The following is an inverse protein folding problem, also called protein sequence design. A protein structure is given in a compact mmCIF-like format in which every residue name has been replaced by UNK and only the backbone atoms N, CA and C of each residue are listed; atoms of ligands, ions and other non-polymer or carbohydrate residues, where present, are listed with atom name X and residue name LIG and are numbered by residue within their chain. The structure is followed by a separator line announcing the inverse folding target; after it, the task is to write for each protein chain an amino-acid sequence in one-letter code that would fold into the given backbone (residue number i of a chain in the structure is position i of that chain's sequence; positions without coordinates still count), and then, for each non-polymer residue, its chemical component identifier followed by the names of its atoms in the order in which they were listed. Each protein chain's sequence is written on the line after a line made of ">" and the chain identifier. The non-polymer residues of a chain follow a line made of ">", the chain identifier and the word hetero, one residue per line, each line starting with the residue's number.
data_IF_540697704355
#
_entry.id   IF_540697704355
#
_cell.length_a   1.000
_cell.length_b   1.000
_cell.length_c   1.000
_cell.angle_alpha   90.00
_cell.angle_beta   90.00
_cell.angle_gamma   90.00
#
_symmetry.space_group_name_H-M   'P 1'
#
loop_
_entity.id
_entity.type
_entity.pdbx_description
1 polymer ?
#
# COMPACT_ATOMS: atom_id res chain seq x y z
N UNK A 1 -4.31 21.05 -24.37
CA UNK A 1 -4.06 20.33 -23.06
C UNK A 1 -2.32 20.11 -22.07
N UNK A 2 -2.31 20.46 -20.92
CA UNK A 2 -1.18 20.17 -20.37
C UNK A 2 -0.96 18.78 -20.46
N UNK A 3 0.64 18.17 -20.63
CA UNK A 3 0.94 16.78 -20.75
C UNK A 3 0.64 16.67 -18.72
N UNK A 4 0.90 14.67 -18.59
CA UNK A 4 0.85 14.48 -16.96
C UNK A 4 2.26 15.06 -16.81
N UNK A 5 2.85 14.54 -17.54
CA UNK A 5 5.02 15.10 -17.42
C UNK A 5 4.69 16.45 -17.15
N UNK A 6 3.88 17.67 -17.53
CA UNK A 6 4.07 18.95 -16.69
C UNK A 6 3.60 19.10 -15.88
N UNK A 7 2.56 18.48 -15.12
CA UNK A 7 2.21 18.16 -14.00
C UNK A 7 3.04 17.82 -12.61
N UNK A 8 3.76 17.35 -12.88
CA UNK A 8 4.68 16.98 -11.82
C UNK A 8 5.70 18.30 -11.70
N UNK A 9 5.49 18.91 -12.35
CA UNK A 9 6.55 20.40 -11.96
C UNK A 9 5.29 21.72 -11.04
N UNK A 10 4.31 21.30 -10.77
CA UNK A 10 3.51 21.71 -9.58
C UNK A 10 3.50 21.12 -8.22
N UNK A 11 4.18 19.90 -7.90
CA UNK A 11 4.13 18.96 -6.94
C UNK A 11 4.93 19.23 -5.51
N UNK A 12 4.70 19.85 -5.00
CA UNK A 12 4.68 20.18 -2.91
C UNK A 12 5.78 19.14 -3.11
N UNK A 13 6.63 19.75 -2.41
CA UNK A 13 8.22 19.02 -2.47
C UNK A 13 8.63 19.75 -1.01
N UNK A 14 9.17 20.84 -0.66
CA UNK A 14 9.61 21.50 0.19
C UNK A 14 8.60 21.46 1.56
N UNK A 15 8.73 21.73 2.63
CA UNK A 15 8.05 22.15 3.72
C UNK A 15 7.66 23.58 3.47
N UNK A 16 8.64 24.42 2.90
CA UNK A 16 8.43 25.87 2.33
C UNK A 16 7.58 26.15 1.61
N UNK A 17 7.02 25.11 0.74
CA UNK A 17 5.46 24.98 0.35
C UNK A 17 4.70 24.62 0.76
N UNK A 18 4.11 24.99 1.69
CA UNK A 18 3.23 24.42 2.92
C UNK A 18 3.20 26.05 3.73
N UNK A 19 3.92 27.03 4.09
CA UNK A 19 3.48 27.97 4.44
C UNK A 19 2.68 28.96 4.34
N UNK A 20 1.99 28.90 2.93
CA UNK A 20 0.68 29.46 2.44
C UNK A 20 -0.83 29.23 3.10
N UNK A 21 -0.53 27.85 3.26
CA UNK A 21 -1.64 27.08 3.65
C UNK A 21 -1.79 26.28 5.23
N UNK A 22 -1.02 26.56 5.31
CA UNK A 22 0.01 25.92 6.88
C UNK A 22 0.29 27.31 7.54
N UNK A 23 -0.68 27.49 8.92
CA UNK A 23 -0.09 28.51 9.82
C UNK A 23 0.96 27.92 11.13
N UNK A 24 2.42 27.31 10.67
CA UNK A 24 2.83 26.58 11.45
C UNK A 24 3.83 27.87 12.43
N UNK A 25 4.18 27.20 13.58
CA UNK A 25 4.66 27.93 14.48
C UNK A 25 6.31 27.35 14.23
N UNK A 26 7.16 28.34 14.48
CA UNK A 26 8.65 27.87 14.07
C UNK A 26 9.39 26.32 14.62
N UNK A 27 8.69 26.03 15.34
CA UNK A 27 9.27 24.44 16.02
C UNK A 27 8.24 23.54 15.43
N UNK A 28 7.68 23.31 14.80
CA UNK A 28 6.49 22.46 13.99
C UNK A 28 6.92 22.62 12.51
N UNK A 29 7.59 23.63 12.23
CA UNK A 29 8.32 23.88 10.68
C UNK A 29 9.46 22.79 11.03
N UNK A 30 10.17 23.71 12.38
CA UNK A 30 11.42 22.68 12.32
C UNK A 30 11.61 21.14 12.65
N UNK A 31 10.47 20.67 13.09
CA UNK A 31 10.05 19.26 13.18
C UNK A 31 9.67 18.54 11.89
N UNK A 32 9.41 19.25 11.20
CA UNK A 32 8.65 18.66 9.81
C UNK A 32 9.74 18.82 8.86
N UNK A 33 10.92 19.69 8.78
CA UNK A 33 11.98 19.54 7.99
C UNK A 33 13.18 18.65 8.60
N UNK A 34 12.89 18.21 9.95
CA UNK A 34 13.95 17.16 10.70
C UNK A 34 13.40 15.83 9.98
N UNK A 35 11.69 15.78 9.92
CA UNK A 35 11.38 14.36 9.71
C UNK A 35 11.35 14.27 7.77
N UNK A 36 11.50 15.53 7.44
CA UNK A 36 11.83 15.30 5.79
C UNK A 36 13.31 15.00 5.24
N UNK A 37 14.34 15.40 6.21
CA UNK A 37 15.33 15.06 6.01
C UNK A 37 15.74 13.37 5.99
N UNK A 38 15.16 12.23 6.44
CA UNK A 38 14.67 11.00 6.88
C UNK A 38 13.94 10.50 5.65
N UNK A 39 13.07 10.90 5.72
CA UNK A 39 11.50 10.33 4.70
C UNK A 39 10.88 11.76 4.35
N UNK A 40 11.36 11.77 2.68
CA UNK A 40 11.33 13.15 2.35
C UNK A 40 9.48 13.69 2.07
N UNK A 41 9.09 14.32 1.83
CA UNK A 41 7.81 14.86 1.44
C UNK A 41 8.01 15.11 -0.15
N UNK A 42 6.67 14.57 -0.74
CA UNK A 42 6.14 14.58 -2.08
C UNK A 42 4.69 14.38 -2.22
N UNK A 43 3.59 15.56 -2.70
CA UNK A 43 2.63 15.75 -2.90
C UNK A 43 2.31 15.99 -4.38
N UNK A 44 1.32 15.49 -5.05
CA UNK A 44 0.95 15.90 -6.36
C UNK A 44 0.06 16.77 -6.09
N UNK A 45 0.11 17.88 -6.83
CA UNK A 45 -1.14 18.82 -6.76
C UNK A 45 -2.47 18.69 -6.48
N UNK A 46 -3.13 17.30 -7.69
CA UNK A 46 -3.99 17.32 -7.59
C UNK A 46 -4.49 16.54 -5.83
N UNK A 47 -3.39 15.57 -5.49
CA UNK A 47 -3.78 15.26 -3.72
C UNK A 47 -3.65 16.08 -3.06
N UNK A 48 -2.56 16.94 -3.25
CA UNK A 48 -2.73 18.47 -2.29
C UNK A 48 -3.92 19.01 -2.41
N UNK A 49 -4.57 19.39 -3.42
CA UNK A 49 -5.96 19.84 -3.33
C UNK A 49 -7.20 19.01 -2.87
N UNK A 50 -7.28 17.71 -3.11
CA UNK A 50 -8.03 17.23 -1.58
C UNK A 50 -7.80 17.38 -0.45
N UNK A 51 -7.07 18.07 0.53
CA UNK A 51 -7.09 18.33 1.68
C UNK A 51 -7.46 19.82 2.06
N UNK A 52 -8.58 19.39 2.78
CA UNK A 52 -9.42 20.49 3.64
C UNK A 52 -8.45 21.26 4.68
N UNK A 53 -7.76 22.40 3.90
CA UNK A 53 -6.89 22.91 4.72
C UNK A 53 -7.54 23.95 6.30
N UNK A 54 -9.11 23.95 6.64
CA UNK A 54 -9.70 24.39 7.65
C UNK A 54 -9.91 22.93 8.88
N UNK A 55 -9.64 21.90 8.35
CA UNK A 55 -9.59 21.17 8.85
C UNK A 55 -8.15 20.47 9.61
N UNK A 56 -7.77 20.78 10.52
CA UNK A 56 -6.58 20.30 11.06
C UNK A 56 -6.58 18.62 11.30
N UNK A 57 -7.02 17.86 11.35
CA UNK A 57 -7.84 16.70 12.00
C UNK A 57 -7.66 16.13 10.45
N UNK A 58 -7.84 17.13 9.39
CA UNK A 58 -8.03 16.34 8.03
C UNK A 58 -7.03 14.69 7.82
N UNK A 59 -8.11 14.22 7.09
CA UNK A 59 -7.04 12.59 6.53
C UNK A 59 -6.22 12.66 5.71
N UNK A 60 -6.74 13.44 4.78
CA UNK A 60 -5.25 13.78 3.50
C UNK A 60 -4.40 14.41 3.79
N UNK A 61 -4.47 14.90 4.54
CA UNK A 61 -3.55 16.22 5.27
C UNK A 61 -2.38 15.14 6.16
N UNK A 62 -3.18 14.06 6.89
CA UNK A 62 -2.01 13.56 7.51
C UNK A 62 -1.62 12.24 7.15
N UNK A 63 -2.26 12.08 5.96
CA UNK A 63 -1.28 10.41 4.94
C UNK A 63 -0.23 11.29 4.32
N UNK A 64 -0.09 12.50 4.08
CA UNK A 64 0.62 13.10 2.91
C UNK A 64 1.64 14.44 3.49
N UNK A 65 1.23 14.94 4.25
CA UNK A 65 2.11 15.90 4.81
C UNK A 65 2.63 15.33 6.35
N UNK A 66 4.43 15.51 6.55
CA UNK A 66 4.92 15.16 7.63
C UNK A 66 4.28 15.93 8.78
N UNK A 67 4.73 15.29 10.04
CA UNK A 67 4.08 16.03 11.32
C UNK A 67 5.21 15.58 12.42
N UNK A 68 5.44 16.19 13.32
CA UNK A 68 6.41 16.13 14.67
C UNK A 68 6.58 14.71 15.21
N UNK A 69 5.44 14.23 15.69
CA UNK A 69 5.04 12.85 16.18
C UNK A 69 5.80 11.66 15.24
N UNK A 70 6.70 11.90 13.80
CA UNK A 70 7.83 10.93 13.35
C UNK A 70 8.77 11.19 13.66
N UNK A 71 9.33 12.21 14.25
CA UNK A 71 10.27 12.02 14.87
C UNK A 71 10.63 10.96 16.54
N UNK A 72 9.17 10.42 16.90
CA UNK A 72 9.30 8.96 17.30
C UNK A 72 9.89 7.73 16.55
N UNK A 73 11.07 7.36 17.06
CA UNK A 73 11.37 6.13 16.30
C UNK A 73 10.90 4.53 16.95
N UNK A 74 10.06 5.05 17.74
CA UNK A 74 9.54 3.43 18.28
C UNK A 74 9.09 2.51 16.73
N UNK A 75 9.40 1.62 17.08
CA UNK A 75 9.05 0.40 15.98
C UNK A 75 10.09 -0.16 15.11
N UNK A 76 10.17 -0.88 14.30
CA UNK A 76 11.47 -1.41 13.34
C UNK A 76 11.09 -1.18 11.79
N UNK A 77 12.48 -0.68 11.36
CA UNK A 77 12.52 -0.88 9.78
C UNK A 77 11.69 -2.15 9.18
N UNK A 78 11.77 -3.41 9.47
CA UNK A 78 11.42 -4.55 8.55
C UNK A 78 10.29 -5.38 9.86
N UNK A 79 9.46 -5.10 9.87
CA UNK A 79 8.10 -5.49 10.19
C UNK A 79 7.46 -7.31 9.78
N UNK A 80 8.18 -7.07 8.46
CA UNK A 80 7.40 -8.04 7.82
C UNK A 80 8.70 -8.93 7.40
N UNK A 81 9.58 -9.47 7.60
CA UNK A 81 10.89 -9.70 7.33
C UNK A 81 11.18 -9.73 5.93
N UNK A 82 10.92 -8.75 5.40
CA UNK A 82 11.26 -8.63 3.84
C UNK A 82 12.92 -8.82 3.84
N UNK A 83 13.51 -8.48 4.52
CA UNK A 83 15.40 -8.82 4.50
C UNK A 83 15.72 -10.09 4.35
N UNK A 84 15.12 -11.22 4.91
CA UNK A 84 15.05 -12.73 5.13
C UNK A 84 13.92 -13.35 4.22
N UNK A 85 13.85 -12.51 3.35
CA UNK A 85 12.77 -13.34 1.73
C UNK A 85 13.46 -12.98 0.72
N UNK A 86 14.97 -12.05 0.68
CA UNK A 86 15.49 -11.41 -0.17
C UNK A 86 16.16 -12.35 -0.77
N UNK A 87 15.86 -12.78 -2.06
CA UNK A 87 16.52 -14.05 -2.74
C UNK A 87 18.03 -12.87 -3.63
N UNK A 88 17.88 -11.85 -4.23
CA UNK A 88 18.58 -10.88 -4.52
C UNK A 88 18.10 -9.60 -4.76
N UNK A 89 18.99 -8.64 -4.59
CA UNK A 89 18.52 -6.85 -4.18
C UNK A 89 17.22 -6.63 -4.85
N UNK A 90 16.48 -6.35 -4.80
CA UNK A 90 15.05 -6.02 -5.39
C UNK A 90 14.40 -7.66 -5.61
N UNK A 91 14.20 -8.33 -5.00
CA UNK A 91 13.69 -9.87 -5.59
C UNK A 91 13.79 -10.98 -4.36
N UNK A 92 12.31 -10.84 -4.12
CA UNK A 92 11.64 -11.53 -2.87
C UNK A 92 11.13 -12.59 -3.06
N UNK A 93 10.98 -13.73 -2.10
CA UNK A 93 10.45 -15.12 -2.60
C UNK A 93 9.84 -15.40 -1.31
N UNK A 94 8.95 -14.93 -0.57
CA UNK A 94 8.75 -15.30 0.57
C UNK A 94 7.58 -16.50 0.23
N UNK A 95 6.86 -16.96 -0.22
CA UNK A 95 5.65 -17.59 -0.46
C UNK A 95 5.84 -18.12 -1.80
N UNK A 96 5.60 -19.45 -1.38
CA UNK A 96 6.19 -20.53 -2.55
C UNK A 96 5.42 -20.19 -3.58
N UNK A 97 4.43 -19.70 -4.02
CA UNK A 97 3.56 -19.18 -5.44
C UNK A 97 3.94 -17.80 -5.66
N UNK A 98 4.82 -17.26 -4.93
CA UNK A 98 4.56 -15.35 -5.34
C UNK A 98 6.39 -14.99 -5.30
N UNK A 99 6.70 -14.12 -6.02
CA UNK A 99 7.62 -13.65 -6.20
C UNK A 99 7.36 -12.09 -6.35
N UNK A 100 8.20 -11.36 -5.30
CA UNK A 100 7.62 -9.86 -5.30
C UNK A 100 9.07 -8.93 -5.92
N UNK A 101 9.24 -8.27 -6.62
CA UNK A 101 9.84 -7.23 -7.29
C UNK A 101 9.82 -6.13 -6.88
N UNK A 102 10.66 -5.16 -6.55
CA UNK A 102 11.01 -4.15 -5.99
C UNK A 102 11.87 -3.28 -6.59
N UNK A 103 10.52 -3.04 -7.87
CA UNK A 103 10.75 -1.71 -9.42
C UNK A 103 11.56 -0.82 -9.29
N UNK A 104 11.03 -0.10 -8.19
CA UNK A 104 11.56 1.82 -7.41
C UNK A 104 11.65 1.75 -6.18
N UNK A 105 12.09 2.84 -5.76
CA UNK A 105 12.22 3.46 -4.36
C UNK A 105 11.18 5.01 -4.41
N UNK A 106 10.70 5.12 -5.72
CA UNK A 106 10.05 6.38 -6.01
C UNK A 106 8.72 6.31 -6.06
N UNK A 107 7.94 7.27 -5.52
CA UNK A 107 6.32 7.30 -5.11
C UNK A 107 6.30 8.68 -5.96
N UNK A 108 4.50 8.55 -6.48
CA UNK A 108 4.29 9.96 -6.33
C UNK A 108 3.52 10.95 -5.25
N UNK A 109 2.91 10.55 -4.48
CA UNK A 109 3.68 10.84 -3.02
C UNK A 109 4.16 9.79 -1.74
N UNK A 110 4.52 10.34 -1.39
CA UNK A 110 5.29 9.43 -0.43
C UNK A 110 4.60 9.71 1.38
N UNK A 111 3.79 8.69 1.50
CA UNK A 111 2.52 8.15 2.25
C UNK A 111 3.51 8.42 4.18
N UNK A 112 2.35 9.28 4.42
CA UNK A 112 3.21 9.30 5.95
C UNK A 112 3.73 7.87 6.54
N UNK A 113 2.49 6.87 6.65
CA UNK A 113 2.25 5.36 7.20
C UNK A 113 3.27 4.09 6.53
N UNK A 114 4.29 4.71 5.43
CA UNK A 114 5.05 3.93 4.69
C UNK A 114 5.23 2.75 5.09
N UNK A 115 5.13 1.49 4.76
CA UNK A 115 5.61 0.34 5.56
C UNK A 115 7.07 0.02 5.05
N UNK A 116 7.82 0.83 3.85
CA UNK A 116 9.20 0.70 3.51
C UNK A 116 9.73 2.09 3.90
N UNK A 117 9.28 2.93 4.81
CA UNK A 117 10.02 4.10 5.11
C UNK A 117 11.38 3.74 5.25
N UNK A 118 12.32 2.48 5.50
CA UNK A 118 13.56 2.66 5.23
C UNK A 118 14.37 2.48 4.07
N UNK A 119 13.58 2.62 2.84
CA UNK A 119 14.32 3.06 1.53
C UNK A 119 13.29 3.56 0.71
N UNK A 120 12.22 4.10 0.73
CA UNK A 120 11.17 5.32 -0.23
C UNK A 120 11.86 6.31 0.15
N UNK A 121 11.88 6.75 -1.49
CA UNK A 121 12.56 8.43 -1.70
C UNK A 121 14.15 8.54 -1.20
N UNK A 122 15.02 7.77 -0.44
CA UNK A 122 16.14 8.30 -0.65
C UNK A 122 17.05 6.81 -0.40
N UNK A 123 16.98 5.82 -0.67
CA UNK A 123 17.91 4.21 -0.81
C UNK A 123 17.63 3.70 -1.98
N UNK A 124 18.43 3.29 -3.02
CA UNK A 124 17.98 2.67 -4.00
C UNK A 124 18.86 0.87 -3.78
N UNK A 125 19.52 0.62 -2.90
CA UNK A 125 20.36 -0.45 -2.28
C UNK A 125 19.35 -1.87 -2.46
N UNK A 126 17.92 -1.15 -2.20
CA UNK A 126 16.80 -2.46 -2.25
C UNK A 126 16.08 -2.34 -3.65
N UNK A 127 16.70 -1.51 -4.45
CA UNK A 127 15.77 -1.61 -5.79
C UNK A 127 16.33 -2.64 -6.78
N UNK A 128 15.55 -2.96 -7.25
CA UNK A 128 16.09 -4.05 -8.61
C UNK A 128 16.84 -3.26 -9.66
N UNK A 129 17.84 -3.41 -9.61
CA UNK A 129 18.84 -3.57 -10.69
C UNK A 129 19.28 -4.63 -11.88
N UNK A 130 19.35 -5.68 -11.50
CA UNK A 130 19.29 -7.05 -11.71
C UNK A 130 17.94 -7.82 -12.61
N UNK A 131 17.53 -6.93 -13.81
CA UNK A 131 16.30 -7.40 -14.05
C UNK A 131 16.40 -8.64 -14.55
N UNK A 132 17.32 -8.92 -15.68
CA UNK A 132 17.30 -10.20 -16.20
C UNK A 132 17.67 -11.51 -15.33
N UNK A 133 18.38 -11.10 -14.37
CA UNK A 133 18.63 -12.48 -13.45
C UNK A 133 17.24 -12.67 -12.40
N UNK A 134 17.00 -11.41 -11.86
CA UNK A 134 15.22 -11.73 -11.52
C UNK A 134 14.30 -12.59 -11.86
N UNK A 135 14.28 -12.12 -13.83
CA UNK A 135 13.58 -13.09 -14.61
C UNK A 135 13.72 -14.49 -14.49
N UNK A 136 15.05 -14.27 -14.44
CA UNK A 136 15.59 -15.51 -14.72
C UNK A 136 15.51 -16.77 -13.32
N UNK A 137 15.78 -15.95 -12.26
CA UNK A 137 15.26 -17.20 -11.04
C UNK A 137 13.56 -17.32 -11.35
N UNK A 138 12.82 -16.23 -11.57
CA UNK A 138 11.58 -16.86 -11.27
C UNK A 138 11.24 -17.61 -12.59
N UNK A 139 11.66 -17.70 -14.26
CA UNK A 139 11.76 -18.81 -14.90
C UNK A 139 12.12 -20.16 -14.47
N UNK A 140 12.96 -20.46 -13.41
CA UNK A 140 13.56 -21.34 -13.19
C UNK A 140 12.86 -21.74 -11.76
N UNK A 141 12.12 -21.10 -11.30
CA UNK A 141 11.31 -21.74 -9.61
C UNK A 141 9.89 -21.91 -10.77
N UNK A 142 9.07 -22.85 -11.32
CA UNK A 142 8.03 -23.31 -11.91
C UNK A 142 7.14 -23.26 -10.86
N UNK A 143 7.02 -23.27 -9.54
CA UNK A 143 6.40 -23.04 -8.21
C UNK A 143 5.61 -22.09 -8.03
N UNK A 144 6.33 -21.02 -8.75
CA UNK A 144 5.84 -19.53 -8.79
C UNK A 144 5.09 -18.89 -9.81
N UNK A 145 4.10 -18.81 -9.35
CA UNK A 145 2.52 -18.56 -10.02
C UNK A 145 2.44 -17.42 -10.85
N UNK A 146 2.53 -16.67 -9.54
CA UNK A 146 2.58 -15.43 -10.13
C UNK A 146 3.32 -14.41 -9.66
N UNK A 147 3.92 -12.73 -10.24
CA UNK A 147 4.97 -11.68 -9.64
C UNK A 147 4.33 -10.59 -9.31
N UNK A 148 4.39 -9.85 -8.46
CA UNK A 148 4.43 -8.62 -7.91
C UNK A 148 5.15 -7.72 -7.93
N UNK A 149 5.02 -6.55 -9.22
CA UNK A 149 6.13 -5.42 -9.31
C UNK A 149 5.67 -4.33 -8.19
N UNK A 150 6.68 -4.16 -7.37
CA UNK A 150 6.31 -3.24 -6.41
C UNK A 150 7.03 -2.28 -5.96
N UNK A 151 7.69 -2.13 -4.76
CA UNK A 151 8.96 -0.79 -3.82
C UNK A 151 8.20 0.20 -3.33
N UNK A 152 8.51 1.70 -4.55
CA UNK A 152 7.72 2.50 -4.42
C UNK A 152 6.08 2.50 -4.68
N UNK A 153 6.05 2.99 -5.93
CA UNK A 153 4.68 2.78 -6.88
C UNK A 153 5.36 2.78 -8.43
N UNK A 154 4.95 1.45 -8.70
CA UNK A 154 5.23 0.81 -10.32
C UNK A 154 5.01 1.71 -11.19
N UNK A 155 3.94 2.61 -11.42
CA UNK A 155 3.58 3.38 -12.35
C UNK A 155 4.19 4.51 -12.40
N UNK A 156 5.48 5.02 -11.22
CA UNK A 156 6.75 6.21 -11.54
C UNK A 156 7.69 5.35 -12.56
N UNK A 157 8.00 4.36 -12.15
CA UNK A 157 9.05 3.91 -14.02
C UNK A 157 8.43 3.65 -15.07
N UNK A 158 9.37 4.12 -15.80
CA UNK A 158 9.00 4.92 -17.32
C UNK A 158 8.38 3.71 -18.13
N UNK A 159 7.73 3.84 -19.41
CA UNK A 159 6.70 3.21 -19.98
C UNK A 159 7.90 1.93 -20.64
N UNK A 160 8.91 2.50 -21.01
CA UNK A 160 10.06 1.56 -21.52
C UNK A 160 10.48 0.51 -20.50
N UNK A 161 10.52 0.89 -19.29
CA UNK A 161 10.86 -0.36 -18.30
C UNK A 161 9.46 -1.00 -18.23
N UNK A 162 8.12 -0.82 -18.05
CA UNK A 162 7.08 -1.29 -18.01
C UNK A 162 6.71 -2.79 -19.12
N UNK A 163 6.83 -1.98 -20.27
CA UNK A 163 7.10 -3.01 -21.29
C UNK A 163 8.57 -3.98 -21.25
N UNK A 164 8.95 -3.59 -20.83
CA UNK A 164 10.39 -4.43 -20.77
C UNK A 164 9.78 -5.77 -19.54
N UNK A 165 9.88 -5.19 -18.37
CA UNK A 165 9.04 -6.40 -17.23
C UNK A 165 7.35 -6.97 -17.74
N UNK A 166 7.01 -6.71 -18.28
CA UNK A 166 5.94 -7.10 -18.78
C UNK A 166 6.00 -8.00 -19.69
N UNK A 167 7.08 -7.37 -20.98
CA UNK A 167 7.42 -8.36 -21.97
C UNK A 167 7.71 -9.85 -21.80
N UNK A 168 8.78 -10.00 -20.62
CA UNK A 168 9.81 -10.59 -20.18
C UNK A 168 9.06 -11.88 -19.27
N UNK A 169 7.59 -10.85 -18.49
CA UNK A 169 7.26 -12.01 -17.15
C UNK A 169 5.96 -13.18 -18.04
N UNK A 170 5.34 -11.93 -19.29
CA UNK A 170 4.13 -12.69 -20.16
C UNK A 170 4.67 -13.79 -20.34
N UNK A 171 5.85 -13.59 -21.25
CA UNK A 171 6.39 -14.95 -21.89
C UNK A 171 6.72 -16.19 -21.09
N UNK A 172 6.32 -16.19 -20.02
CA UNK A 172 6.55 -17.52 -18.31
C UNK A 172 5.30 -18.00 -18.59
N UNK A 173 5.18 -19.35 -19.33
CA UNK A 173 4.50 -20.28 -18.78
C UNK A 173 3.92 -20.37 -17.46
N UNK A 174 4.84 -21.03 -16.80
CA UNK A 174 3.89 -21.19 -15.84
C UNK A 174 3.25 -20.39 -14.44
N UNK A 175 3.36 -18.71 -15.15
CA UNK A 175 2.36 -17.75 -14.48
C UNK A 175 1.28 -17.60 -14.79
N UNK A 176 0.16 -17.50 -14.31
CA UNK A 176 -0.69 -17.74 -14.65
C UNK A 176 -1.04 -15.78 -14.61
N UNK A 177 -0.40 -15.25 -13.54
CA UNK A 177 -0.86 -13.80 -13.77
C UNK A 177 0.13 -13.02 -13.41
N UNK A 178 0.00 -11.39 -13.54
CA UNK A 178 0.94 -10.71 -13.28
C UNK A 178 0.30 -9.64 -12.30
N UNK A 179 0.95 -9.14 -11.05
CA UNK A 179 0.14 -8.06 -10.47
C UNK A 179 1.10 -7.01 -10.26
N UNK A 180 0.19 -5.53 -10.14
CA UNK A 180 1.24 -4.27 -10.68
C UNK A 180 0.75 -3.43 -9.19
N UNK A 181 1.99 -3.59 -8.09
CA UNK A 181 1.44 -2.37 -7.10
C UNK A 181 1.87 -1.10 -7.26
N UNK A 182 0.60 -0.49 -7.53
CA UNK A 182 0.79 1.45 -7.48
C UNK A 182 -0.41 2.03 -6.97
N UNK A 183 0.09 2.91 -6.04
CA UNK A 183 -0.76 3.98 -5.45
C UNK A 183 -1.23 5.00 -6.74
N UNK A 184 -0.35 5.25 -7.73
CA UNK A 184 -1.19 6.10 -8.75
C UNK A 184 -2.75 6.35 -9.00
N UNK A 185 -3.27 5.33 -9.10
CA UNK A 185 -4.95 5.44 -9.44
C UNK A 185 -5.80 6.48 -8.04
N UNK A 186 -4.70 6.66 -7.27
CA UNK A 186 -5.21 7.34 -5.85
C UNK A 186 -4.81 8.98 -5.64
N UNK A 187 -3.04 8.99 -6.35
CA UNK A 187 -2.38 10.00 -5.87
C UNK A 187 -2.01 10.55 -7.18
N UNK A 188 -1.97 9.96 -8.04
CA UNK A 188 -2.12 11.23 -9.51
C UNK A 188 -2.38 10.15 -10.82
N UNK A 189 -3.55 9.95 -10.67
CA UNK A 189 -4.97 8.87 -11.90
C UNK A 189 -4.48 9.91 -13.45
N UNK A 190 -4.02 11.08 -13.32
CA UNK A 190 -3.50 11.74 -14.85
C UNK A 190 -2.62 10.55 -15.24
N UNK A 191 -1.70 10.22 -14.80
CA UNK A 191 -0.49 9.37 -15.02
C UNK A 191 -1.30 7.96 -15.80
N UNK A 192 -2.30 8.14 -15.92
CA UNK A 192 -3.09 6.50 -16.03
C UNK A 192 -3.75 6.55 -17.47
N UNK A 193 -4.38 7.76 -17.26
CA UNK A 193 -6.09 8.10 -18.18
C UNK A 193 -5.11 8.90 -19.48
N UNK A 194 -4.37 9.91 -18.88
CA UNK A 194 -3.65 10.78 -20.74
C UNK A 194 -2.34 10.10 -20.83
N UNK A 195 -1.75 8.83 -19.93
CA UNK A 195 -0.61 8.42 -20.70
C UNK A 195 -1.40 7.07 -21.96
N UNK A 196 -1.44 7.93 -23.40
CA UNK A 196 -2.10 6.75 -24.16
C UNK A 196 -0.87 5.61 -24.48
N UNK A 197 0.48 5.74 -24.31
CA UNK A 197 1.38 4.96 -24.48
C UNK A 197 1.32 3.57 -23.46
N UNK A 198 1.57 4.06 -22.02
CA UNK A 198 1.36 3.15 -20.59
C UNK A 198 0.34 2.55 -20.97
N UNK A 199 -1.08 2.72 -21.58
CA UNK A 199 -2.55 2.05 -21.39
C UNK A 199 -2.03 0.97 -22.76
N UNK A 200 -1.76 1.63 -23.75
CA UNK A 200 -1.29 0.57 -25.15
C UNK A 200 -0.48 -0.69 -24.89
N UNK A 201 0.54 -0.29 -23.95
CA UNK A 201 1.54 -1.34 -23.00
C UNK A 201 0.93 -2.33 -22.38
N UNK A 202 -0.32 -1.54 -21.36
CA UNK A 202 -0.84 -2.65 -20.37
C UNK A 202 -1.63 -3.31 -21.18
N UNK A 203 -3.07 -2.71 -22.37
CA UNK A 203 -3.72 -3.81 -22.86
C UNK A 203 -2.93 -4.89 -24.16
N UNK A 204 -1.69 -4.12 -24.45
CA UNK A 204 -0.99 -5.60 -25.31
C UNK A 204 -0.49 -6.02 -24.33
N UNK A 205 0.12 -6.17 -23.42
CA UNK A 205 0.36 -8.11 -22.44
C UNK A 205 -0.55 -8.29 -21.27
N UNK A 206 -1.79 -7.81 -21.01
CA UNK A 206 -2.98 -7.47 -20.67
C UNK A 206 -3.77 -8.91 -21.34
N UNK A 207 -3.37 -9.09 -23.06
CA UNK A 207 -4.51 -9.45 -23.02
C UNK A 207 -3.51 -11.27 -23.64
N UNK A 208 -2.35 -11.34 -23.51
CA UNK A 208 -0.84 -12.35 -23.71
C UNK A 208 -1.13 -12.98 -22.03
N UNK A 209 -1.32 -12.48 -20.55
CA UNK A 209 -1.24 -12.78 -19.21
C UNK A 209 -2.25 -11.67 -18.75
N UNK A 210 -2.77 -12.30 -17.95
CA UNK A 210 -3.88 -11.74 -16.81
C UNK A 210 -2.51 -10.94 -15.90
N UNK A 211 -3.63 -9.42 -15.73
CA UNK A 211 -2.63 -8.48 -15.28
C UNK A 211 -3.97 -7.93 -14.15
N UNK A 212 -3.06 -7.43 -13.00
CA UNK A 212 -4.63 -7.09 -11.98
C UNK A 212 -3.57 -5.85 -11.13
N UNK A 213 -4.15 -4.69 -10.95
CA UNK A 213 -3.43 -3.54 -10.67
C UNK A 213 -3.95 -3.61 -8.85
N UNK A 214 -2.56 -3.41 -8.29
CA UNK A 214 -3.03 -3.41 -6.67
C UNK A 214 -2.92 -1.97 -6.01
N UNK A 215 -4.35 -1.55 -5.74
CA UNK A 215 -4.13 -0.23 -5.39
C UNK A 215 -4.27 0.13 -3.69
N UNK A 216 -4.15 1.32 -2.97
CA UNK A 216 -4.17 1.77 -1.60
C UNK A 216 -5.32 2.83 -1.61
N UNK A 217 -6.29 3.12 -1.62
CA UNK A 217 -7.04 3.64 -0.71
C UNK A 217 -7.51 3.33 0.74
N UNK A 218 -7.34 4.67 1.32
CA UNK A 218 -7.39 4.52 2.79
C UNK A 218 -8.44 5.57 3.02
N UNK A 219 -9.46 6.15 2.90
CA UNK A 219 -9.93 7.34 2.92
C UNK A 219 -11.44 7.66 2.19
N UNK A 220 -12.62 7.74 2.38
CA UNK A 220 -13.21 8.55 1.18
C UNK A 220 -13.69 9.38 0.59
N UNK A 221 -12.32 10.74 0.90
CA UNK A 221 -12.07 11.64 0.34
C UNK A 221 -11.33 11.52 -0.57
N UNK A 222 -10.35 9.95 -1.15
CA UNK A 222 -9.74 9.83 -2.40
C UNK A 222 -10.69 8.91 -3.04
N UNK A 223 -11.77 8.85 -2.99
CA UNK A 223 -13.23 7.97 -3.91
C UNK A 223 -13.01 9.57 -4.90
N UNK A 224 -12.17 10.47 -5.98
CA UNK A 224 -12.98 11.68 -6.68
C UNK A 224 -12.54 10.88 -8.55
N UNK A 225 -13.17 11.62 -8.80
CA UNK A 225 -14.02 11.63 -10.00
C UNK A 225 -12.89 11.44 -11.28
N UNK A 226 -11.45 12.10 -10.72
CA UNK A 226 -9.96 11.75 -11.35
C UNK A 226 -9.56 10.20 -10.65
N UNK A 227 -10.16 9.96 -9.90
CA UNK A 227 -9.48 8.39 -9.50
C UNK A 227 -10.73 7.36 -9.94
N UNK A 228 -11.75 8.11 -10.29
CA UNK A 228 -12.88 7.27 -10.97
C UNK A 228 -12.52 6.98 -12.78
N UNK A 229 -11.28 8.48 -12.92
CA UNK A 229 -11.26 8.24 -14.53
C UNK A 229 -9.97 6.57 -14.88
N UNK A 230 -9.16 7.26 -13.76
CA UNK A 230 -7.86 5.85 -13.79
C UNK A 230 -8.36 4.74 -13.83
N UNK A 231 -9.25 4.32 -12.90
CA UNK A 231 -9.64 2.90 -12.85
C UNK A 231 -10.39 2.46 -13.92
N UNK A 232 -11.45 3.29 -14.14
CA UNK A 232 -12.21 3.32 -15.66
C UNK A 232 -11.48 2.92 -17.02
N UNK A 233 -10.23 3.76 -17.21
CA UNK A 233 -9.28 3.61 -18.08
C UNK A 233 -8.51 2.35 -17.72
N UNK A 234 -8.54 1.51 -16.59
CA UNK A 234 -7.39 0.39 -16.86
C UNK A 234 -8.61 -0.86 -17.10
N UNK A 235 -10.04 -0.95 -16.08
CA UNK A 235 -10.44 -1.58 -16.50
C UNK A 235 -11.44 -1.33 -18.12
N UNK A 236 -11.28 -0.79 -18.65
CA UNK A 236 -11.48 -0.80 -20.26
C UNK A 236 -10.45 -1.42 -21.05
N UNK A 237 -9.10 -1.58 -20.72
CA UNK A 237 -8.44 -2.38 -21.11
C UNK A 237 -8.11 -3.86 -20.45
N UNK A 238 -9.07 -4.32 -19.97
CA UNK A 238 -9.26 -6.00 -19.19
C UNK A 238 -8.31 -5.87 -17.69
N UNK A 239 -8.14 -4.64 -17.33
CA UNK A 239 -7.35 -4.80 -16.19
C UNK A 239 -8.18 -5.03 -14.94
N UNK A 240 -8.24 -5.34 -13.86
CA UNK A 240 -8.81 -5.63 -12.38
C UNK A 240 -8.12 -4.87 -11.96
N UNK A 241 -8.93 -4.13 -10.90
CA UNK A 241 -8.01 -3.20 -9.94
C UNK A 241 -8.31 -4.42 -8.58
N UNK A 242 -7.65 -3.99 -7.33
CA UNK A 242 -8.43 -3.99 -5.79
C UNK A 242 -7.37 -3.57 -5.13
N UNK A 243 -8.02 -2.99 -4.46
CA UNK A 243 -7.84 -2.11 -3.32
C UNK A 243 -6.92 -3.43 -1.90
N UNK A 244 -5.73 -2.54 -1.15
CA UNK A 244 -5.60 -2.80 0.04
C UNK A 244 -5.25 -1.64 0.93
N UNK A 245 -6.47 -1.71 1.85
CA UNK A 245 -6.80 -0.02 3.04
C UNK A 245 -5.90 -0.42 3.74
N UNK A 246 -5.23 0.28 4.46
CA UNK A 246 -4.76 0.10 5.96
C UNK A 246 -5.71 0.70 6.69
N UNK A 247 -6.14 0.25 7.96
CA UNK A 247 -6.75 0.60 9.12
C UNK A 247 -5.57 1.75 10.23
N UNK A 248 -5.83 2.71 9.93
CA UNK A 248 -5.05 4.24 10.37
C UNK A 248 -5.70 4.79 11.34
N UNK A 249 -5.30 5.14 12.43
CA UNK A 249 -5.33 6.23 13.90
C UNK A 249 -5.89 7.54 13.42
N UNK A 250 -6.88 7.97 13.63
CA UNK A 250 -7.25 9.24 12.79
C UNK A 250 -7.63 9.07 11.34
N UNK A 251 -7.82 8.41 10.96
CA UNK A 251 -8.03 8.45 9.67
C UNK A 251 -9.20 7.74 8.80
N UNK A 252 -9.18 6.30 9.28
CA UNK A 252 -10.05 5.45 8.75
C UNK A 252 -10.93 4.39 9.82
N UNK A 253 -10.30 4.62 11.27
CA UNK A 253 -10.63 4.14 12.86
C UNK A 253 -12.16 4.06 12.90
N UNK A 254 -12.65 4.79 12.39
CA UNK A 254 -14.14 4.92 12.29
C UNK A 254 -15.21 3.81 11.17
N UNK A 255 -16.01 2.82 12.11
CA UNK A 255 -17.11 2.32 11.35
C UNK A 255 -17.58 2.53 9.49
N UNK A 256 -17.91 3.83 10.05
CA UNK A 256 -18.98 4.62 9.21
C UNK A 256 -18.13 4.78 8.05
N UNK A 257 -16.86 5.69 8.33
CA UNK A 257 -15.72 5.99 6.83
C UNK A 257 -15.08 4.47 6.86
N UNK A 258 -15.13 3.71 6.96
CA UNK A 258 -14.36 2.22 6.69
C UNK A 258 -15.40 1.70 5.65
N UNK A 259 -16.75 1.64 6.36
CA UNK A 259 -17.86 1.19 5.46
C UNK A 259 -18.13 2.16 4.22
N UNK A 260 -17.95 3.29 4.18
CA UNK A 260 -18.27 4.61 2.66
C UNK A 260 -17.29 4.30 2.30
N UNK A 261 -15.57 3.99 2.66
CA UNK A 261 -14.81 3.62 1.55
C UNK A 261 -14.93 2.23 0.77
N UNK A 262 -14.99 1.10 1.65
CA UNK A 262 -15.16 0.33 0.81
C UNK A 262 -16.67 -0.06 -0.21
N UNK A 263 -18.02 0.48 0.21
CA UNK A 263 -18.86 0.44 -0.74
C UNK A 263 -18.44 1.56 -1.70
N UNK A 264 -17.96 2.69 -1.85
CA UNK A 264 -17.50 3.44 -2.89
C UNK A 264 -16.65 2.69 -3.53
N UNK A 265 -15.70 1.97 -2.57
CA UNK A 265 -14.63 1.30 -4.01
C UNK A 265 -15.17 0.39 -5.08
N UNK A 266 -16.24 -0.75 -4.41
CA UNK A 266 -17.04 -1.41 -5.20
C UNK A 266 -18.03 -0.72 -6.35
N UNK A 267 -18.49 0.57 -5.76
CA UNK A 267 -19.20 1.41 -6.42
C UNK A 267 -18.56 2.00 -7.61
N UNK A 268 -16.81 2.34 -7.88
CA UNK A 268 -16.21 2.48 -8.59
C UNK A 268 -15.54 1.43 -9.64
N UNK A 269 -15.96 0.04 -8.72
CA UNK A 269 -16.04 -1.06 -10.13
C UNK A 269 -14.53 -1.56 -9.51
N UNK A 270 -13.76 -0.70 -8.31
CA UNK A 270 -12.30 -1.71 -7.17
C UNK A 270 -12.85 -2.85 -6.67
N UNK A 271 -12.30 -3.99 -6.35
CA UNK A 271 -12.46 -4.93 -5.54
C UNK A 271 -12.03 -4.63 -3.84
N UNK A 272 -12.67 -4.40 -2.50
CA UNK A 272 -11.71 -4.77 -1.34
C UNK A 272 -11.20 -5.80 -1.30
N UNK A 273 -9.77 -5.44 -1.26
CA UNK A 273 -9.27 -7.23 -0.98
C UNK A 273 -8.29 -7.32 0.16
N UNK A 274 -7.72 -6.21 0.97
CA UNK A 274 -7.41 -6.61 2.08
C UNK A 274 -7.50 -5.29 3.06
N UNK A 275 -7.95 -5.32 4.23
CA UNK A 275 -7.68 -4.07 5.14
C UNK A 275 -6.16 -4.19 6.33
N UNK A 276 -5.16 -4.05 6.15
CA UNK A 276 -4.32 -4.86 6.78
C UNK A 276 -4.23 -3.89 8.32
N UNK A 277 -4.06 -4.29 9.22
CA UNK A 277 -3.75 -3.88 10.16
C UNK A 277 -2.11 -2.78 9.98
N UNK A 278 -2.06 -1.60 10.79
CA UNK A 278 -1.02 -0.87 10.31
C UNK A 278 0.00 -1.69 11.04
N UNK A 279 1.53 -1.78 10.27
CA UNK A 279 2.53 -2.30 11.10
C UNK A 279 3.11 -1.78 11.48
N UNK A 280 4.09 -1.93 13.09
CA UNK A 280 4.52 -1.04 13.89
C UNK A 280 5.63 -0.36 13.05
N UNK A 281 5.85 0.47 11.90
CA UNK A 281 7.36 0.42 11.48
C UNK A 281 7.95 1.85 12.50
N UNK A 282 9.10 1.69 12.27
CA UNK A 282 9.61 3.19 12.96
C UNK A 282 9.44 4.39 12.16
N UNK A 283 9.04 5.13 13.24
CA UNK A 283 8.39 6.65 12.78
C UNK A 283 7.11 6.62 12.37
N UNK A 284 6.53 5.20 12.47
CA UNK A 284 4.65 5.14 11.86
C UNK A 284 4.04 4.88 12.97
N UNK A 285 4.86 3.53 14.09
CA UNK A 285 4.12 3.42 15.24
C UNK A 285 3.38 3.71 16.16
N UNK A 286 4.03 5.03 16.35
CA UNK A 286 3.30 6.18 17.38
C UNK A 286 1.94 6.80 16.93
N UNK A 287 2.01 7.19 16.08
CA UNK A 287 1.20 7.80 14.92
C UNK A 287 0.04 6.88 14.59
N UNK A 288 0.00 5.73 14.15
CA UNK A 288 -1.18 5.47 13.08
C UNK A 288 -1.56 4.05 13.68
N UNK A 289 -0.76 3.64 14.67
CA UNK A 289 -1.64 2.27 15.05
C UNK A 289 -3.23 2.35 15.82
N UNK A 290 -3.89 1.75 15.44
CA UNK A 290 -5.34 1.11 16.23
C UNK A 290 -4.49 -0.11 17.40
N UNK A 291 -5.17 -0.08 18.78
CA UNK A 291 -5.61 -1.92 19.26
C UNK A 291 -6.50 -2.33 18.54
N UNK A 292 -5.91 -3.53 18.56
CA UNK A 292 -6.40 -4.91 17.81
C UNK A 292 -7.81 -5.06 18.24
N UNK A 293 -8.23 -4.75 19.68
CA UNK A 293 -9.91 -4.45 19.86
C UNK A 293 -10.79 -3.48 19.26
N UNK A 294 -9.69 -2.22 19.16
CA UNK A 294 -10.99 -1.54 18.95
C UNK A 294 -11.09 -1.55 17.11
N UNK A 295 -9.74 -2.02 16.49
CA UNK A 295 -9.47 -2.75 14.76
C UNK A 295 -10.73 -3.60 14.54
N UNK A 296 -10.60 -4.62 15.48
CA UNK A 296 -11.59 -6.03 15.49
C UNK A 296 -13.10 -5.50 15.16
N UNK A 297 -13.51 -4.32 16.27
CA UNK A 297 -14.68 -4.13 16.43
C UNK A 297 -15.13 -2.72 15.61
N UNK A 298 -14.34 -2.16 14.80
CA UNK A 298 -14.61 -0.97 13.64
C UNK A 298 -14.79 -2.01 12.52
N UNK A 299 -14.12 -3.08 12.27
CA UNK A 299 -14.52 -3.84 10.75
C UNK A 299 -15.41 -4.40 11.17
N UNK A 300 -15.77 -4.91 12.54
CA UNK A 300 -17.14 -5.77 12.34
C UNK A 300 -18.24 -4.44 12.23
N UNK A 301 -18.28 -3.66 12.77
CA UNK A 301 -19.47 -3.04 12.17
C UNK A 301 -19.46 -2.36 11.00
N UNK A 302 -18.07 -1.66 10.63
CA UNK A 302 -18.13 -1.91 8.97
C UNK A 302 -18.73 -2.21 7.99
N UNK A 303 -18.78 -4.00 8.42
CA UNK A 303 -19.39 -5.15 7.90
C UNK A 303 -20.20 -5.27 7.93
N UNK A 304 -21.05 -5.08 8.97
CA UNK A 304 -22.81 -5.06 9.07
C UNK A 304 -23.29 -3.81 8.27
N UNK A 305 -22.56 -2.92 7.81
CA UNK A 305 -23.21 -1.93 7.36
C UNK A 305 -22.61 -2.12 5.56
N UNK A 306 -22.34 -3.05 5.45
CA UNK A 306 -21.81 -3.32 3.82
C UNK A 306 -22.40 -4.72 3.00
N UNK A 307 -22.80 -4.35 1.79
CA UNK A 307 -23.37 -5.59 1.15
C UNK A 307 -22.07 -7.01 0.85
N UNK A 308 -22.71 -7.86 0.55
CA UNK A 308 -21.45 -9.15 0.43
C UNK A 308 -20.39 -9.08 -0.48
N UNK A 309 -21.00 -8.03 -1.87
CA UNK A 309 -19.17 -7.66 -2.92
C UNK A 309 -18.53 -6.65 -2.08
N UNK A 310 -18.83 -5.80 -1.45
CA UNK A 310 -18.43 -4.82 -0.29
C UNK A 310 -17.30 -5.57 1.02
N UNK A 311 -18.05 -6.90 1.09
CA UNK A 311 -17.25 -7.49 2.47
C UNK A 311 -16.45 -8.18 2.23
N UNK A 312 -16.10 -8.51 0.61
CA UNK A 312 -14.82 -9.68 0.08
C UNK A 312 -13.56 -9.34 0.46
N UNK A 313 -13.20 -8.25 1.70
CA UNK A 313 -12.02 -8.43 2.12
C UNK A 313 -11.55 -9.13 3.30
N UNK A 314 -10.10 -9.37 3.50
CA UNK A 314 -9.59 -9.57 4.82
C UNK A 314 -8.96 -8.34 5.88
N UNK A 315 -9.58 -8.33 6.82
CA UNK A 315 -8.50 -7.77 7.98
C UNK A 315 -7.74 -8.54 8.13
N UNK A 316 -6.43 -7.99 8.19
CA UNK A 316 -4.90 -9.23 8.32
C UNK A 316 -3.96 -8.35 8.81
N UNK A 317 -2.64 -9.21 9.22
CA UNK A 317 -1.34 -8.47 10.02
C UNK A 317 -0.54 -9.01 8.43
N UNK A 318 0.52 -8.21 8.41
CA UNK A 318 1.73 -8.98 7.60
C UNK A 318 3.01 -8.91 9.00
N UNK A 319 2.53 -10.26 9.21
CA UNK A 319 3.63 -11.11 10.20
C UNK A 319 4.93 -11.25 9.33
N UNK A 320 6.17 -11.19 9.67
CA UNK A 320 7.19 -12.34 9.60
C UNK A 320 6.94 -13.62 8.86
N UNK A 321 6.65 -14.26 9.93
CA UNK A 321 5.88 -15.42 8.93
C UNK A 321 4.93 -16.17 8.13
N UNK A 322 4.13 -14.60 8.15
CA UNK A 322 2.96 -15.09 7.13
C UNK A 322 2.03 -13.62 7.08
N UNK A 323 1.13 -14.04 6.60
CA UNK A 323 -0.64 -13.14 6.42
C UNK A 323 -0.98 -13.56 7.12
N UNK A 324 -1.34 -13.11 8.46
CA UNK A 324 -2.79 -13.62 9.59
C UNK A 324 -3.92 -12.86 9.68
N UNK A 325 -4.74 -13.94 8.85
CA UNK A 325 -5.88 -12.82 9.09
C UNK A 325 -6.60 -12.73 10.45
N UNK A 326 -7.34 -11.53 10.67
CA UNK A 326 -7.32 -11.02 12.21
C UNK A 326 -8.94 -11.97 12.25
N UNK A 327 -9.47 -12.85 12.31
CA UNK A 327 -11.07 -13.62 12.22
C UNK A 327 -11.95 -12.67 12.98
N UNK A 328 -11.55 -12.45 14.20
CA UNK A 328 -12.57 -12.48 15.52
C UNK A 328 -12.15 -12.32 16.56
N UNK A 329 -13.18 -11.89 17.41
CA UNK A 329 -13.00 -12.36 19.02
C UNK A 329 -13.56 -13.06 20.04
N UNK A 330 -12.99 -13.72 20.51
CA UNK A 330 -14.63 -14.34 21.59
C UNK A 330 -14.39 -13.25 23.10
N UNK A 331 -15.22 -13.67 24.09
CA UNK A 331 -15.00 -13.23 25.21
C UNK A 331 -13.88 -12.99 25.64
N UNK A 332 -12.77 -14.31 25.61
CA UNK A 332 -11.63 -14.10 26.42
C UNK A 332 -10.10 -13.59 25.26
N UNK A 333 -10.60 -14.60 23.95
CA UNK A 333 -9.31 -14.72 23.20
C UNK A 333 -10.07 -13.81 21.82
N UNK A 334 -8.84 -13.91 21.03
CA UNK A 334 -8.93 -13.73 19.67
C UNK A 334 -8.76 -14.62 19.08
N UNK A 335 -9.39 -14.65 17.71
CA UNK A 335 -8.65 -16.00 16.58
C UNK A 335 -8.47 -14.94 15.47
N UNK A 336 -6.96 -16.07 15.08
CA UNK A 336 -5.96 -15.48 14.12
C UNK A 336 -6.43 -16.65 12.96
N UNK A 337 -5.69 -16.38 11.77
CA UNK A 337 -5.66 -17.60 10.75
C UNK A 337 -4.84 -16.88 9.85
N UNK A 338 -3.79 -18.01 9.71
CA UNK A 338 -2.60 -18.15 8.84
C UNK A 338 -3.09 -18.29 7.62
N UNK A 339 -3.47 -17.51 7.05
CA UNK A 339 -4.41 -16.84 5.77
C UNK A 339 -2.99 -17.30 4.73
N UNK A 340 -2.10 -17.03 4.54
CA UNK A 340 -0.58 -17.58 3.75
C UNK A 340 0.56 -17.31 4.69
N UNK A 341 1.34 -18.54 4.77
CA UNK A 341 2.03 -18.66 5.66
C UNK A 341 3.33 -18.85 4.70
N UNK A 342 4.73 -18.52 5.20
CA UNK A 342 6.53 -19.08 4.90
C UNK A 342 6.30 -20.71 4.99
N UNK A 343 6.11 -21.21 5.43
CA UNK A 343 6.24 -22.66 5.74
C UNK A 343 4.66 -22.75 5.52
N UNK A 344 4.63 -23.89 4.01
CA UNK A 344 3.44 -24.47 3.87
C UNK A 344 2.37 -25.22 4.76
N UNK A 345 3.12 -26.02 5.28
CA UNK A 345 2.72 -26.92 6.22
C UNK A 345 1.60 -26.00 7.31
N UNK A 346 1.86 -24.34 7.80
CA UNK A 346 1.16 -23.50 8.69
C UNK A 346 0.13 -23.18 8.10
N UNK A 347 0.19 -23.16 6.60
CA UNK A 347 -0.75 -22.83 5.85
C UNK A 347 -2.42 -23.37 6.27
N UNK A 348 -3.38 -22.26 6.44
CA UNK A 348 -5.08 -22.74 7.15
C UNK A 348 -5.10 -22.88 8.28
N UNK A 349 -3.85 -22.86 9.40
CA UNK A 349 -4.00 -23.23 10.55
C UNK A 349 -4.46 -21.55 11.41
N UNK A 350 -5.22 -22.16 12.01
CA UNK A 350 -6.15 -21.09 13.83
C UNK A 350 -4.87 -21.41 14.70
N UNK A 351 -5.04 -20.14 15.05
CA UNK A 351 -4.41 -20.15 16.50
C UNK A 351 -5.57 -18.73 17.48
N UNK A 352 -5.25 -19.18 18.23
CA UNK A 352 -6.09 -18.42 19.67
C UNK A 352 -5.46 -17.76 21.06
N UNK A 353 -5.30 -16.53 21.05
CA UNK A 353 -4.58 -16.12 22.40
C UNK A 353 -5.66 -14.76 22.94
N UNK A 354 -5.15 -14.41 24.30
CA UNK A 354 -5.60 -13.36 24.92
C UNK A 354 -4.85 -12.05 24.46
N UNK A 355 -5.21 -11.32 23.77
CA UNK A 355 -4.75 -10.25 23.57
C UNK A 355 -5.05 -9.01 24.69
N UNK A 356 -4.01 -8.11 24.95
CA UNK A 356 -4.26 -6.90 25.64
C UNK A 356 -4.95 -5.81 24.98
N UNK A 357 -6.07 -4.80 25.89
CA UNK A 357 -7.01 -3.63 25.32
C UNK A 357 -5.66 -2.67 24.45
N UNK A 358 -4.52 -2.75 24.90
CA UNK A 358 -3.70 -2.01 24.53
C UNK A 358 -2.86 -1.85 23.33
N UNK A 359 -2.67 -3.69 22.91
CA UNK A 359 -2.03 -4.27 22.04
C UNK A 359 -2.40 -3.85 20.41
N UNK A 360 -1.63 -3.34 19.90
CA UNK A 360 -1.65 -2.73 18.31
C UNK A 360 -1.35 -4.34 17.51
N UNK A 361 -0.31 -5.08 17.81
CA UNK A 361 0.47 -5.94 17.09
C UNK A 361 0.64 -7.26 17.81
N UNK A 362 1.30 -8.40 16.65
CA UNK A 362 1.76 -9.40 17.32
C UNK A 362 3.43 -9.86 17.07
N UNK A 363 4.18 -9.95 18.13
CA UNK A 363 5.37 -9.92 17.87
C UNK A 363 5.81 -11.10 17.13
N UNK A 364 7.42 -11.61 17.07
CA UNK A 364 7.85 -12.31 16.42
C UNK A 364 7.61 -13.87 17.37
N UNK A 365 6.84 -13.94 18.42
CA UNK A 365 6.76 -15.30 19.05
C UNK A 365 5.44 -15.65 19.01
N UNK A 366 4.06 -14.19 18.11
CA UNK A 366 3.20 -14.50 17.88
C UNK A 366 2.57 -13.45 19.29
N UNK A 367 3.18 -13.05 20.29
CA UNK A 367 2.66 -12.55 21.62
C UNK A 367 2.27 -11.14 21.17
N UNK A 368 1.05 -10.76 22.08
CA UNK A 368 0.61 -9.41 21.61
C UNK A 368 1.68 -8.51 22.49
N UNK A 369 1.86 -7.20 21.44
CA UNK A 369 2.54 -6.28 21.59
C UNK A 369 1.53 -4.45 21.45
N UNK A 370 2.41 -3.95 22.87
CA UNK A 370 1.44 -2.30 22.93
C UNK A 370 2.37 -1.61 21.60
#
# INVERSE_FOLDING_TARGET
>A
MLSWMDMLKDNIIKIEDLDNVLQMSPDEKQHMIEVSKRHPMRITKYYFDLIDWSDKNDPIRKLSVPHGMELNDAGDYDTSGEATNTKMPGLQHKYTATALVLTTNVCYMYCRHCFRKRMIGYSTEEVNHRMTESISYIRDHHEINNVLLSGGDFFTISNKIIEKYLKNLSSIDHLDFIRLGSRTPVVFPQRIYLDEDLLNILQKYASIKETIVITQFNHPKELTEEAKKAIDALKNIGIAVRNQAVLLKGINDDPDVMAKLLSGLTAMGVHPYYVFQCRPVRFVKSHFQVPLYEGIEIISEAKSKLNGISKGFRYALSHPDGKIEIFGKTDSDFIFKFHQNKNDKDNDRLFMQPIHKTATWLDNNLKPIE
#
